data_IF_553102167690
#
_entry.id   IF_553102167690
#
_cell.length_a   1.000
_cell.length_b   1.000
_cell.length_c   1.000
_cell.angle_alpha   90.00
_cell.angle_beta   90.00
_cell.angle_gamma   90.00
#
_symmetry.space_group_name_H-M   'P 1'
#
loop_
_entity.id
_entity.type
_entity.pdbx_description
1 polymer ?
#
# COMPACT_ATOMS: atom_id res chain seq x y z
N UNK A 1 -7.03 -31.39 1.40
CA UNK A 1 -6.62 -30.16 1.94
C UNK A 1 -7.16 -28.79 1.56
N UNK A 2 -7.87 -28.60 2.49
CA UNK A 2 -8.99 -27.23 2.49
C UNK A 2 -8.25 -25.90 2.07
N UNK A 3 -9.16 -24.81 1.37
CA UNK A 3 -8.58 -23.63 0.86
C UNK A 3 -8.23 -23.11 1.67
N UNK A 4 -8.32 -23.15 3.20
CA UNK A 4 -8.21 -22.24 4.32
C UNK A 4 -6.79 -22.24 4.32
N UNK A 5 -6.45 -23.14 3.67
CA UNK A 5 -4.92 -23.63 4.00
C UNK A 5 -3.62 -23.47 2.87
N UNK A 6 -4.70 -23.27 1.91
CA UNK A 6 -4.00 -22.43 0.45
C UNK A 6 -3.85 -21.01 0.70
N UNK A 7 -5.04 -19.92 1.11
CA UNK A 7 -5.59 -18.81 1.12
C UNK A 7 -4.16 -18.57 2.65
N UNK A 8 -4.08 -19.06 3.87
CA UNK A 8 -2.91 -18.83 4.20
C UNK A 8 -1.93 -19.03 4.20
N UNK A 9 -1.26 -19.96 3.44
CA UNK A 9 0.01 -20.20 2.58
C UNK A 9 -0.27 -18.83 1.71
N UNK A 10 -0.84 -18.49 0.89
CA UNK A 10 -1.11 -17.13 0.17
C UNK A 10 -0.19 -16.05 0.51
N UNK A 11 -1.39 -15.70 1.63
CA UNK A 11 -0.97 -14.77 2.36
C UNK A 11 0.34 -14.43 3.31
N UNK A 12 1.01 -15.68 3.61
CA UNK A 12 1.90 -15.75 4.11
C UNK A 12 2.97 -15.50 3.33
N UNK A 13 2.87 -15.78 2.02
CA UNK A 13 3.78 -15.88 0.74
C UNK A 13 3.75 -14.37 0.17
N UNK A 14 2.66 -13.93 0.67
CA UNK A 14 2.69 -12.45 -0.18
C UNK A 14 3.44 -11.59 1.11
N UNK A 15 3.30 -11.77 2.44
CA UNK A 15 4.17 -11.03 3.44
C UNK A 15 5.29 -11.15 3.41
N UNK A 16 5.81 -12.44 3.40
CA UNK A 16 7.26 -13.37 3.47
C UNK A 16 8.29 -11.98 2.24
N UNK A 17 7.16 -12.16 1.03
CA UNK A 17 8.01 -11.48 -0.27
C UNK A 17 8.24 -10.04 0.13
N UNK A 18 6.98 -9.61 0.55
CA UNK A 18 6.94 -8.08 1.57
C UNK A 18 8.37 -8.33 2.43
N UNK A 19 8.57 -8.60 3.33
CA UNK A 19 9.51 -8.74 4.33
C UNK A 19 10.99 -8.42 3.76
N UNK A 20 11.00 -9.46 2.53
CA UNK A 20 12.39 -9.44 1.94
C UNK A 20 12.48 -8.29 1.19
N UNK A 21 11.86 -7.75 0.36
CA UNK A 21 11.49 -6.17 -0.29
C UNK A 21 11.65 -5.40 0.59
N UNK A 22 10.82 -5.16 1.41
CA UNK A 22 11.36 -4.54 3.15
C UNK A 22 12.76 -3.75 3.27
N UNK A 23 13.24 -6.00 3.80
CA UNK A 23 14.38 -5.74 3.95
C UNK A 23 15.67 -5.45 3.19
N UNK A 24 15.23 -5.57 1.66
CA UNK A 24 16.16 -5.38 0.77
C UNK A 24 16.52 -3.84 0.26
N UNK A 25 16.07 -2.87 1.24
CA UNK A 25 15.74 -1.91 0.61
C UNK A 25 15.05 -1.17 -0.32
N UNK A 26 14.63 -1.84 -1.02
CA UNK A 26 13.54 -1.07 -2.17
C UNK A 26 12.52 -0.11 -1.43
N UNK A 27 12.41 -0.61 0.27
CA UNK A 27 11.70 0.08 0.87
C UNK A 27 12.29 0.63 1.79
N UNK A 28 13.66 1.47 2.36
CA UNK A 28 14.39 1.84 3.31
C UNK A 28 14.46 3.24 3.11
N UNK A 29 14.77 3.80 5.01
CA UNK A 29 15.61 5.22 4.94
C UNK A 29 16.89 5.83 4.04
N UNK A 30 16.93 5.21 3.32
CA UNK A 30 18.66 5.51 2.45
C UNK A 30 18.70 5.71 1.13
N UNK A 31 16.42 5.87 0.54
CA UNK A 31 16.92 6.42 -0.40
C UNK A 31 14.95 5.89 -1.26
N UNK A 32 14.05 5.65 -0.26
CA UNK A 32 13.06 4.66 -0.78
C UNK A 32 11.62 5.86 -0.54
N UNK A 33 10.43 5.51 -0.93
CA UNK A 33 9.89 6.52 -1.39
C UNK A 33 7.98 5.84 -1.67
N UNK A 34 7.68 5.50 -0.82
CA UNK A 34 5.93 4.46 -1.45
C UNK A 34 4.91 4.95 -2.21
N UNK A 35 4.10 3.86 -2.52
CA UNK A 35 3.16 4.02 -2.83
C UNK A 35 2.31 2.52 -2.74
N UNK A 36 2.24 2.16 -1.50
CA UNK A 36 1.46 0.85 -0.77
C UNK A 36 -0.41 1.55 -1.34
N UNK A 37 -0.78 0.27 -2.30
CA UNK A 37 -2.08 0.40 -2.61
C UNK A 37 -2.71 -0.55 -1.60
N UNK A 38 -3.88 -0.56 -1.09
CA UNK A 38 -4.91 -1.56 -0.35
C UNK A 38 -5.91 -1.45 -0.73
N UNK A 39 -7.12 -2.06 -1.02
CA UNK A 39 -8.22 -2.51 -1.05
C UNK A 39 -9.00 -3.73 0.12
N UNK A 40 -9.99 -3.13 0.15
CA UNK A 40 -10.81 -4.20 1.28
C UNK A 40 -10.75 -5.41 1.81
N UNK A 41 -10.42 -5.89 1.04
CA UNK A 41 -10.09 -7.22 0.77
C UNK A 41 -9.19 -8.19 2.35
N UNK A 42 -9.72 -9.28 2.04
CA UNK A 42 -8.40 -10.00 3.06
C UNK A 42 -7.42 -9.93 2.88
N UNK A 43 -7.00 -9.37 1.18
CA UNK A 43 -5.70 -9.61 1.07
C UNK A 43 -5.14 -8.00 1.53
N UNK A 44 -5.88 -7.20 1.46
CA UNK A 44 -5.18 -5.45 2.04
C UNK A 44 -5.48 -5.75 3.69
N UNK A 45 -6.20 -6.11 4.18
CA UNK A 45 -6.25 -6.74 5.51
C UNK A 45 -5.03 -7.23 6.01
N UNK A 46 -4.61 -8.53 4.58
CA UNK A 46 -3.30 -9.04 5.34
C UNK A 46 -2.02 -8.90 4.72
N UNK A 47 -2.07 -7.32 4.14
CA UNK A 47 -0.86 -6.97 3.67
C UNK A 47 -0.48 -5.64 5.19
N UNK A 48 -1.74 -5.35 5.05
CA UNK A 48 -1.96 -3.96 5.88
C UNK A 48 -1.31 -4.35 7.56
N UNK A 49 -1.84 -5.42 8.14
CA UNK A 49 -0.98 -6.01 9.08
C UNK A 49 0.18 -6.62 8.95
N UNK A 50 0.60 -7.00 8.27
CA UNK A 50 2.32 -7.41 7.84
C UNK A 50 3.11 -6.15 7.75
N UNK A 51 2.90 -5.17 7.64
CA UNK A 51 3.11 -3.35 7.21
C UNK A 51 3.07 -3.03 8.77
N UNK A 52 2.14 -2.94 9.63
CA UNK A 52 1.53 -2.40 11.29
C UNK A 52 3.34 -3.63 11.96
N UNK A 53 2.89 -4.69 11.50
CA UNK A 53 3.98 -5.26 12.50
C UNK A 53 5.63 -4.91 12.10
N UNK A 54 5.75 -4.52 11.32
CA UNK A 54 6.95 -3.84 10.88
C UNK A 54 7.45 -2.78 10.72
N UNK A 55 6.77 -1.92 11.10
CA UNK A 55 7.09 -0.16 11.20
C UNK A 55 7.79 0.15 12.20
N UNK A 56 8.34 -0.75 13.11
CA UNK A 56 9.08 -0.19 13.90
C UNK A 56 10.89 -0.20 13.50
N UNK A 57 10.63 -0.74 12.00
CA UNK A 57 12.04 -1.13 11.63
C UNK A 57 11.96 0.17 10.39
N UNK A 58 10.86 0.73 10.19
CA UNK A 58 11.19 1.84 9.07
C UNK A 58 10.30 3.12 9.69
N UNK A 59 11.60 4.43 9.44
CA UNK A 59 11.16 5.58 10.17
C UNK A 59 9.96 6.42 9.00
N UNK A 60 9.20 6.94 9.93
CA UNK A 60 7.99 7.77 9.09
C UNK A 60 6.72 6.46 9.03
N UNK A 61 7.32 5.25 8.75
CA UNK A 61 5.65 4.24 8.57
C UNK A 61 4.75 3.79 9.69
N UNK A 62 5.53 4.11 11.04
CA UNK A 62 4.70 4.23 12.29
C UNK A 62 3.84 5.54 12.40
N UNK A 63 4.13 6.28 12.11
CA UNK A 63 2.98 7.78 12.27
C UNK A 63 2.40 7.92 10.93
N UNK A 64 2.55 7.21 9.62
CA UNK A 64 1.66 6.97 8.52
C UNK A 64 0.49 6.13 9.37
N UNK A 65 1.05 5.10 9.94
CA UNK A 65 0.14 3.75 10.22
C UNK A 65 -0.92 4.20 11.59
N UNK A 66 -0.62 5.27 12.63
CA UNK A 66 -0.71 5.68 13.86
C UNK A 66 -1.88 6.40 13.73
N UNK A 67 -2.37 7.57 12.61
CA UNK A 67 -3.09 8.75 12.95
C UNK A 67 -4.86 8.47 12.07
N UNK A 68 -5.28 7.38 12.10
CA UNK A 68 -6.50 6.46 11.72
C UNK A 68 -6.16 6.99 10.22
N UNK A 69 -5.65 6.81 9.40
CA UNK A 69 -6.47 7.05 7.87
C UNK A 69 -7.23 5.74 7.12
N UNK A 70 -6.17 4.72 8.28
CA UNK A 70 -6.66 3.32 8.22
C UNK A 70 -7.91 2.76 8.59
N UNK A 71 -8.04 3.38 9.38
CA UNK A 71 -8.85 3.10 10.54
C UNK A 71 -10.11 3.73 10.07
N UNK A 72 -10.38 5.05 9.71
CA UNK A 72 -11.05 5.89 9.01
C UNK A 72 -11.79 4.97 7.81
N UNK A 73 -10.71 4.40 7.14
CA UNK A 73 -11.10 3.31 5.79
C UNK A 73 -11.96 2.10 6.47
N UNK A 74 -11.45 2.00 7.20
CA UNK A 74 -12.41 0.30 8.18
C UNK A 74 -13.78 0.60 8.70
N UNK A 75 -13.91 1.80 8.85
CA UNK A 75 -15.08 2.63 9.22
C UNK A 75 -16.17 3.34 8.00
N UNK A 76 -15.33 3.82 7.30
CA UNK A 76 -16.53 5.03 6.52
C UNK A 76 -16.56 3.73 5.20
N UNK A 77 -17.76 3.32 4.79
CA UNK A 77 -18.01 2.98 3.74
C UNK A 77 -18.16 2.96 2.10
N UNK A 78 -17.63 4.56 2.54
CA UNK A 78 -17.65 5.57 1.14
C UNK A 78 -16.35 5.24 0.14
N UNK A 79 -15.15 4.52 1.10
CA UNK A 79 -13.89 4.30 0.37
C UNK A 79 -13.74 2.40 -0.05
N UNK A 80 -13.10 1.98 -1.09
CA UNK A 80 -12.69 0.96 -1.48
C UNK A 80 -11.54 0.95 -1.44
N UNK A 81 -10.74 1.45 -1.43
CA UNK A 81 -8.90 1.83 -1.89
C UNK A 81 -8.10 2.92 -0.98
N UNK A 82 -7.40 2.64 -0.70
CA UNK A 82 -6.19 3.72 -0.12
C UNK A 82 -4.84 3.46 -0.75
N UNK A 83 -4.47 4.69 -0.84
CA UNK A 83 -2.59 4.55 -1.49
C UNK A 83 -1.46 5.38 -0.59
N UNK A 84 -1.27 4.74 0.25
CA UNK A 84 -0.28 5.23 1.14
C UNK A 84 1.49 5.75 0.44
N UNK A 85 2.03 6.89 1.11
CA UNK A 85 3.17 7.47 0.68
C UNK A 85 3.85 7.98 1.71
N UNK A 86 5.08 7.42 1.72
CA UNK A 86 6.13 7.83 2.93
C UNK A 86 6.51 9.21 2.66
N UNK A 87 6.97 9.76 3.86
CA UNK A 87 7.35 11.44 3.33
C UNK A 87 6.98 12.02 4.38
N UNK A 88 7.78 13.48 4.53
CA UNK A 88 7.48 14.55 5.62
C UNK A 88 5.87 15.10 5.11
N UNK A 89 5.25 15.82 6.44
CA UNK A 89 3.92 16.03 6.76
C UNK A 89 3.04 15.09 7.81
N UNK A 90 1.62 15.78 7.60
CA UNK A 90 0.63 14.92 8.44
C UNK A 90 0.78 13.64 7.76
N UNK A 91 -0.06 12.69 8.55
CA UNK A 91 -0.28 11.34 7.87
C UNK A 91 -1.56 11.18 7.39
N UNK A 92 -2.37 12.18 7.32
CA UNK A 92 -3.43 12.36 6.65
C UNK A 92 -3.01 12.97 4.90
N UNK A 93 -1.97 13.73 5.08
CA UNK A 93 -1.23 14.38 3.88
C UNK A 93 -0.78 13.11 2.71
N UNK A 94 -0.43 12.28 3.59
CA UNK A 94 0.31 10.72 3.14
C UNK A 94 -0.61 9.86 2.90
N UNK A 95 -1.28 10.01 2.74
CA UNK A 95 -2.57 8.77 2.87
C UNK A 95 -3.59 9.38 1.57
N UNK A 96 -4.21 9.00 0.71
CA UNK A 96 -4.94 9.23 -0.92
C UNK A 96 -5.67 7.98 -0.52
N UNK A 97 -7.08 8.41 -0.60
CA UNK A 97 -8.24 7.71 -0.59
C UNK A 97 -9.02 7.46 -2.10
N UNK A 98 -9.99 6.10 -2.37
CA UNK A 98 -9.96 6.27 -3.87
C UNK A 98 -11.57 5.37 -3.43
N UNK A 99 -12.42 6.04 -4.09
CA UNK A 99 -13.73 5.30 -3.93
C UNK A 99 -14.20 3.99 -3.96
N UNK A 100 -13.75 3.74 -5.29
CA UNK A 100 -14.02 2.52 -6.35
C UNK A 100 -12.29 2.55 -7.05
N UNK A 101 -12.71 1.41 -8.16
CA UNK A 101 -11.03 1.19 -8.87
C UNK A 101 -11.07 2.64 -10.06
N UNK A 102 -11.90 3.05 -10.02
CA UNK A 102 -12.07 4.02 -11.58
C UNK A 102 -11.55 5.39 -10.73
N UNK A 103 -11.88 5.65 -9.64
CA UNK A 103 -10.92 6.94 -9.02
C UNK A 103 -9.69 6.62 -8.49
N UNK A 104 -9.18 5.08 -8.04
CA UNK A 104 -8.16 4.75 -7.63
C UNK A 104 -7.44 5.50 -9.44
N UNK A 105 -6.93 4.80 -10.14
CA UNK A 105 -6.75 4.51 -11.05
C UNK A 105 -6.63 6.06 -12.10
N UNK A 106 -8.37 6.62 -12.15
CA UNK A 106 -7.76 8.37 -12.49
C UNK A 106 -7.98 9.45 -11.55
N UNK A 107 -7.37 9.11 -10.10
CA UNK A 107 -6.84 10.27 -9.55
C UNK A 107 -5.78 9.72 -8.22
N UNK A 108 -6.43 9.04 -7.62
CA UNK A 108 -5.43 8.52 -6.37
C UNK A 108 -3.93 7.96 -6.69
N UNK A 109 -4.46 6.64 -7.74
CA UNK A 109 -2.81 5.85 -7.86
C UNK A 109 -1.62 7.54 -8.62
N UNK A 110 -2.24 7.77 -9.71
CA UNK A 110 -1.45 9.21 -9.96
C UNK A 110 -0.79 10.07 -9.26
N UNK A 111 -1.95 10.30 -8.20
CA UNK A 111 -1.37 11.36 -7.52
C UNK A 111 -0.34 11.01 -6.56
N UNK A 112 -0.64 9.79 -5.82
CA UNK A 112 0.39 9.25 -4.85
C UNK A 112 1.38 9.05 -5.85
N UNK A 113 1.82 8.45 -7.06
CA UNK A 113 2.92 8.25 -7.74
C UNK A 113 3.45 9.48 -8.31
N UNK A 114 2.72 10.36 -8.55
CA UNK A 114 3.86 11.91 -8.84
C UNK A 114 3.93 12.99 -7.27
N UNK A 115 3.38 12.22 -6.09
CA UNK A 115 3.90 13.07 -4.97
C UNK A 115 5.17 12.08 -4.31
N UNK A 116 5.41 10.77 -4.68
CA UNK A 116 6.30 10.09 -4.27
C UNK A 116 7.56 10.22 -5.37
N UNK A 117 7.36 10.20 -6.59
CA UNK A 117 7.71 10.99 -8.05
C UNK A 117 8.60 11.98 -7.33
N UNK A 118 8.11 13.30 -7.11
CA UNK A 118 8.36 14.21 -6.86
C UNK A 118 9.37 15.08 -5.61
N UNK A 119 9.51 14.06 -4.33
CA UNK A 119 9.94 13.78 -3.20
C UNK A 119 11.36 13.42 -3.44
N UNK A 120 11.94 13.02 -4.66
CA UNK A 120 13.11 12.31 -5.26
C UNK A 120 13.49 11.25 -4.52
N UNK A 121 12.82 10.13 -4.69
CA UNK A 121 13.59 8.73 -3.69
C UNK A 121 12.64 8.23 -4.93
N UNK A 122 13.12 6.38 -4.60
CA UNK A 122 12.55 5.17 -5.53
C UNK A 122 11.09 5.06 -4.89
N UNK A 123 10.40 4.83 -6.37
CA UNK A 123 9.25 4.27 -6.02
C UNK A 123 8.84 2.88 -5.72
N UNK A 124 8.65 2.46 -4.41
CA UNK A 124 8.55 1.39 -3.82
C UNK A 124 7.17 1.09 -4.01
N UNK A 125 6.45 -0.16 -4.55
CA UNK A 125 4.79 -0.51 -4.92
C UNK A 125 4.75 -1.72 -3.81
N UNK A 126 3.70 -1.59 -3.70
CA UNK A 126 3.11 -3.26 -2.83
C UNK A 126 1.45 -3.24 -2.92
N UNK A 127 0.44 -4.11 -3.42
CA UNK A 127 0.02 -4.23 -4.11
C UNK A 127 -0.84 -5.18 -2.81
N UNK A 128 -1.82 -4.92 -1.80
CA UNK A 128 -2.75 -5.74 -0.87
C UNK A 128 -4.18 -5.37 -1.47
N UNK A 129 -4.76 -6.00 -2.64
CA UNK A 129 -6.32 -6.16 -3.15
C UNK A 129 -6.30 -7.46 -4.02
N UNK A 130 -7.79 -7.43 -4.33
CA UNK A 130 -7.96 -8.84 -5.07
C UNK A 130 -7.84 -8.75 -6.50
N UNK A 131 -7.32 -10.04 -7.21
CA UNK A 131 -6.72 -10.06 -8.39
C UNK A 131 -7.13 -9.21 -9.70
N UNK A 132 -8.53 -8.93 -9.82
CA UNK A 132 -9.05 -8.25 -10.69
C UNK A 132 -8.21 -7.40 -10.88
N UNK A 133 -8.53 -6.62 -9.54
CA UNK A 133 -8.14 -4.81 -9.44
C UNK A 133 -6.54 -5.30 -9.54
N UNK A 134 -5.66 -5.86 -8.91
CA UNK A 134 -4.37 -6.04 -9.39
C UNK A 134 -3.83 -5.99 -10.48
N UNK A 135 -4.51 -6.30 -11.47
CA UNK A 135 -4.40 -6.52 -12.81
C UNK A 135 -4.11 -4.99 -13.61
N UNK A 136 -5.35 -4.70 -13.52
CA UNK A 136 -5.62 -2.94 -13.91
C UNK A 136 -4.73 -2.14 -13.50
N UNK A 137 -4.43 -2.36 -11.97
CA UNK A 137 -3.23 -1.20 -11.37
C UNK A 137 -2.26 -1.72 -11.71
N UNK A 138 -1.32 -2.94 -12.01
CA UNK A 138 -0.52 -2.80 -12.67
C UNK A 138 -0.43 -2.35 -13.91
N UNK A 139 -1.18 -2.48 -14.80
CA UNK A 139 -1.35 -2.06 -16.36
C UNK A 139 -1.00 -0.22 -16.30
N UNK A 140 -1.91 0.50 -14.99
CA UNK A 140 -1.98 1.82 -14.83
C UNK A 140 -0.51 2.50 -14.41
N UNK A 141 0.02 1.12 -13.21
CA UNK A 141 1.56 2.27 -13.17
C UNK A 141 2.87 1.66 -14.47
N UNK A 142 2.48 0.69 -14.93
CA UNK A 142 3.45 0.79 -15.99
C UNK A 142 3.31 1.67 -17.26
N UNK A 143 2.16 2.34 -17.90
CA UNK A 143 1.64 3.86 -18.22
C UNK A 143 2.55 4.81 -17.51
N UNK A 144 2.52 4.92 -16.20
CA UNK A 144 2.79 6.15 -15.36
C UNK A 144 4.38 5.83 -15.15
N UNK A 145 5.57 5.02 -15.77
CA UNK A 145 6.58 5.37 -15.69
C UNK A 145 7.23 5.84 -16.84
#
# INVERSE_FOLDING_TARGET
>A
MGEAKRKNAQLKQKQDTLQRRLAAGEFGPDGARYCIVLDKSEAGRGVLLAVRALAPRFPGLAELLAAEPVQVWEASSLFRFVALVGGPGKAEERSFLGADLDRLLGDTLPRALRRAAREGGSVGMVLGVDGDAEAAIQAAIAAAR
#
